data_IF_914058011041
#
_entry.id   IF_914058011041
#
_cell.length_a   1.000
_cell.length_b   1.000
_cell.length_c   1.000
_cell.angle_alpha   90.00
_cell.angle_beta   90.00
_cell.angle_gamma   90.00
#
_symmetry.space_group_name_H-M   'P 1'
#
loop_
_entity.id
_entity.type
_entity.pdbx_description
1 polymer ?
#
# COMPACT_ATOMS: atom_id res chain seq x y z
N UNK A 1 -0.88 -9.32 -10.27
CA UNK A 1 -1.25 -10.73 -10.87
C UNK A 1 -0.34 -10.74 -12.17
N UNK A 2 0.05 -10.12 -13.03
CA UNK A 2 1.21 -10.09 -13.84
C UNK A 2 2.24 -10.79 -13.59
N UNK A 3 2.84 -10.53 -12.32
CA UNK A 3 4.43 -10.89 -11.65
C UNK A 3 3.93 -12.47 -10.75
N UNK A 4 2.93 -13.08 -10.63
CA UNK A 4 2.94 -13.76 -10.41
C UNK A 4 2.62 -15.13 -11.77
N UNK A 5 2.31 -14.88 -12.35
CA UNK A 5 2.59 -15.34 -13.84
C UNK A 5 3.83 -15.65 -14.09
N UNK A 6 4.94 -14.74 -13.87
CA UNK A 6 6.32 -14.98 -13.38
C UNK A 6 6.78 -15.37 -12.78
N UNK A 7 6.26 -16.17 -11.65
CA UNK A 7 6.75 -16.54 -10.42
C UNK A 7 7.77 -17.41 -10.57
N UNK A 8 7.79 -18.30 -11.29
CA UNK A 8 8.70 -20.00 -11.85
C UNK A 8 9.85 -19.25 -12.27
N UNK A 9 9.49 -18.07 -13.09
CA UNK A 9 11.29 -17.61 -13.43
C UNK A 9 11.96 -16.82 -12.52
N UNK A 10 11.19 -15.49 -11.83
CA UNK A 10 11.57 -15.10 -10.80
C UNK A 10 12.30 -16.16 -9.15
N UNK A 11 11.51 -16.91 -9.25
CA UNK A 11 12.15 -18.29 -8.04
C UNK A 11 13.29 -18.72 -8.65
N UNK A 12 13.50 -18.96 -10.03
CA UNK A 12 14.92 -19.58 -10.55
C UNK A 12 16.14 -18.79 -10.50
N UNK A 13 16.05 -17.06 -10.89
CA UNK A 13 16.60 -16.13 -10.90
C UNK A 13 16.87 -15.80 -8.94
N UNK A 14 15.96 -16.24 -8.18
CA UNK A 14 16.39 -15.72 -6.67
C UNK A 14 17.14 -16.63 -6.19
N UNK A 15 16.68 -17.89 -6.81
CA UNK A 15 17.66 -19.40 -6.19
C UNK A 15 19.47 -19.56 -7.04
N UNK A 16 19.46 -18.30 -8.20
CA UNK A 16 20.64 -18.17 -8.98
C UNK A 16 21.38 -17.76 -8.04
N UNK A 17 20.42 -16.57 -8.09
CA UNK A 17 21.65 -15.04 -7.24
C UNK A 17 21.87 -15.57 -5.45
N UNK A 18 21.15 -16.45 -5.07
CA UNK A 18 21.07 -16.67 -3.93
C UNK A 18 20.51 -15.35 -2.70
N UNK A 19 19.78 -14.50 -3.52
CA UNK A 19 19.49 -13.45 -2.91
C UNK A 19 20.29 -12.21 -3.36
N UNK A 20 21.52 -11.98 -3.46
CA UNK A 20 21.87 -10.73 -3.92
C UNK A 20 21.65 -9.90 -5.00
N UNK A 21 20.31 -10.35 -5.81
CA UNK A 21 19.95 -9.63 -6.73
C UNK A 21 18.84 -8.74 -6.26
N UNK A 22 18.08 -8.71 -4.61
CA UNK A 22 17.87 -7.47 -4.07
C UNK A 22 18.48 -6.36 -3.99
N UNK A 23 20.05 -6.60 -3.75
CA UNK A 23 20.75 -5.44 -2.95
C UNK A 23 20.64 -3.97 -4.60
N UNK A 24 21.20 -4.59 -5.78
CA UNK A 24 21.13 -3.06 -6.93
C UNK A 24 19.13 -3.08 -7.11
N UNK A 25 18.32 -3.97 -6.77
CA UNK A 25 17.22 -3.97 -6.87
C UNK A 25 16.87 -2.85 -5.76
N UNK A 26 17.25 -2.73 -4.34
CA UNK A 26 16.71 -1.75 -3.62
C UNK A 26 17.72 -0.32 -4.07
N UNK A 27 18.80 -0.56 -4.81
CA UNK A 27 19.01 1.08 -5.06
C UNK A 27 18.13 1.50 -5.83
N UNK A 28 17.79 0.64 -7.36
CA UNK A 28 16.69 0.85 -8.02
C UNK A 28 15.42 1.68 -7.33
N UNK A 29 14.82 0.84 -6.51
CA UNK A 29 13.30 1.08 -5.66
C UNK A 29 13.83 2.27 -4.97
N UNK A 30 14.55 2.79 -4.41
CA UNK A 30 15.22 3.58 -3.73
C UNK A 30 14.99 4.46 -4.65
N UNK A 31 15.76 4.98 -5.61
CA UNK A 31 16.02 6.39 -6.45
C UNK A 31 14.82 6.30 -6.99
N UNK A 32 13.77 5.19 -7.17
CA UNK A 32 12.11 5.44 -7.83
C UNK A 32 12.48 5.51 -9.27
N UNK A 33 13.42 4.40 -9.85
CA UNK A 33 13.72 4.39 -11.15
C UNK A 33 12.93 3.73 -12.15
N UNK A 34 11.75 4.08 -12.73
CA UNK A 34 10.58 3.06 -13.48
C UNK A 34 10.76 2.55 -14.66
N UNK A 35 10.68 1.35 -15.12
CA UNK A 35 10.75 0.89 -16.01
C UNK A 35 9.30 1.30 -16.52
N UNK A 36 9.79 2.03 -17.81
CA UNK A 36 7.84 2.30 -18.73
C UNK A 36 6.81 1.65 -19.31
N UNK A 37 6.87 -0.17 -18.71
CA UNK A 37 6.14 -0.87 -18.93
C UNK A 37 5.12 -0.71 -17.97
N UNK A 38 3.55 -0.33 -18.45
CA UNK A 38 2.12 -1.02 -17.37
C UNK A 38 2.74 -1.97 -17.05
N UNK A 39 2.32 -1.99 -15.65
CA UNK A 39 2.50 -3.48 -14.73
C UNK A 39 3.66 -3.60 -14.04
N UNK A 40 4.78 -3.09 -14.60
CA UNK A 40 6.60 -3.62 -14.37
C UNK A 40 7.17 -2.17 -13.29
N UNK A 41 6.08 -1.84 -12.39
CA UNK A 41 6.77 -0.95 -11.38
C UNK A 41 7.88 -1.34 -10.65
N UNK A 42 9.05 -0.36 -10.29
CA UNK A 42 10.26 -1.03 -9.55
C UNK A 42 9.43 -1.17 -8.12
N UNK A 43 8.36 -0.54 -7.37
CA UNK A 43 8.18 -0.73 -6.15
C UNK A 43 7.92 -2.73 -6.08
N UNK A 44 6.50 -3.10 -7.17
CA UNK A 44 5.85 -4.08 -7.73
C UNK A 44 7.05 -4.99 -7.66
N UNK A 45 7.65 -5.00 -8.32
CA UNK A 45 8.89 -5.99 -8.58
C UNK A 45 9.65 -6.10 -7.05
N UNK A 46 10.24 -5.11 -6.66
CA UNK A 46 11.41 -5.30 -5.82
C UNK A 46 10.23 -5.64 -4.28
N UNK A 47 9.02 -5.43 -3.94
CA UNK A 47 8.52 -5.81 -3.01
C UNK A 47 7.91 -7.39 -3.37
N UNK A 48 7.73 -7.99 -4.80
CA UNK A 48 7.36 -9.21 -4.82
C UNK A 48 8.55 -10.54 -5.05
N UNK A 49 9.80 -9.64 -5.09
CA UNK A 49 10.59 -10.38 -5.16
C UNK A 49 11.32 -10.61 -3.79
N UNK A 50 11.45 -9.64 -2.81
CA UNK A 50 11.80 -9.82 -1.60
C UNK A 50 11.01 -10.43 -0.75
N UNK A 51 9.47 -10.45 -0.99
CA UNK A 51 8.29 -11.60 -0.77
C UNK A 51 8.96 -13.03 -0.92
N UNK A 52 9.19 -13.08 -2.06
CA UNK A 52 9.72 -14.43 -2.72
C UNK A 52 11.16 -14.98 -1.52
N UNK A 53 11.91 -14.16 -1.38
CA UNK A 53 12.76 -14.83 -0.61
C UNK A 53 13.00 -15.10 0.54
N UNK A 54 11.82 -14.15 1.04
CA UNK A 54 11.46 -14.65 2.95
C UNK A 54 10.48 -15.46 2.69
N UNK A 55 9.75 -16.02 1.77
CA UNK A 55 9.24 -17.00 1.41
C UNK A 55 9.83 -18.47 1.41
N UNK A 56 10.67 -18.10 0.38
CA UNK A 56 11.57 -19.39 0.02
C UNK A 56 12.74 -19.56 1.06
N UNK A 57 13.60 -18.76 1.93
CA UNK A 57 13.76 -18.85 2.99
C UNK A 57 13.22 -19.44 4.52
N UNK A 58 11.87 -19.36 4.23
CA UNK A 58 10.99 -19.66 5.79
C UNK A 58 11.20 -18.60 6.61
N UNK A 59 11.86 -17.18 6.40
CA UNK A 59 12.30 -16.25 7.25
C UNK A 59 10.47 -16.05 7.52
N UNK A 60 10.90 -15.77 8.88
CA UNK A 60 9.40 -14.87 9.67
C UNK A 60 9.77 -13.58 9.54
N UNK A 61 9.00 -12.40 8.85
CA UNK A 61 9.29 -11.25 8.70
C UNK A 61 9.63 -10.58 9.81
N UNK A 62 8.44 -10.69 10.59
CA UNK A 62 7.58 -10.46 11.77
C UNK A 62 9.05 -10.38 12.91
N UNK A 63 9.78 -11.70 13.08
CA UNK A 63 11.11 -11.43 13.49
C UNK A 63 12.29 -10.72 13.17
N UNK A 64 12.09 -10.42 11.58
CA UNK A 64 13.21 -9.86 11.36
C UNK A 64 13.25 -8.17 11.91
N UNK A 65 11.57 -8.00 11.44
CA UNK A 65 11.09 -6.26 12.08
C UNK A 65 11.23 -5.78 13.40
N UNK A 66 10.86 -6.88 14.17
CA UNK A 66 10.80 -6.86 15.27
C UNK A 66 12.52 -6.25 16.12
N UNK A 67 13.24 -6.61 15.82
CA UNK A 67 14.83 -6.07 15.98
C UNK A 67 14.82 -4.49 15.95
N UNK A 68 14.07 -3.81 15.15
CA UNK A 68 14.48 -2.61 14.53
C UNK A 68 12.74 -2.05 14.50
N UNK A 69 11.74 -2.21 15.13
CA UNK A 69 10.50 -1.69 15.29
C UNK A 69 9.84 -0.09 15.90
N UNK A 70 11.07 0.26 16.77
CA UNK A 70 11.12 1.71 17.03
C UNK A 70 11.46 2.15 15.69
N UNK A 71 12.65 2.21 15.33
CA UNK A 71 13.31 3.23 14.32
C UNK A 71 12.29 2.97 12.87
N UNK A 72 12.09 1.76 12.75
CA UNK A 72 10.90 1.73 11.79
C UNK A 72 10.10 2.38 11.97
N UNK A 73 9.09 2.39 13.07
CA UNK A 73 7.70 3.17 13.38
C UNK A 73 8.02 4.87 13.40
N UNK A 74 9.16 5.24 13.87
CA UNK A 74 9.45 6.57 14.12
C UNK A 74 9.51 7.51 12.86
N UNK A 75 10.53 6.13 11.92
CA UNK A 75 11.02 6.49 10.79
C UNK A 75 9.48 6.86 9.72
N UNK A 76 8.67 5.61 10.08
CA UNK A 76 7.09 5.85 9.33
C UNK A 76 6.56 6.90 9.41
N UNK A 77 6.51 7.50 10.96
CA UNK A 77 5.45 8.80 11.83
C UNK A 77 6.03 9.58 11.13
N UNK A 78 7.28 9.99 11.20
CA UNK A 78 8.29 11.02 10.37
C UNK A 78 7.76 11.17 9.10
N UNK A 79 7.87 10.60 8.02
CA UNK A 79 7.86 10.34 6.90
C UNK A 79 6.29 10.41 6.31
N UNK A 80 4.87 9.94 7.15
CA UNK A 80 4.07 10.35 7.19
C UNK A 80 3.46 11.48 7.12
N UNK A 81 4.07 12.57 8.04
CA UNK A 81 3.37 14.01 8.13
C UNK A 81 4.21 14.78 7.57
N UNK A 82 5.64 14.74 7.08
CA UNK A 82 6.69 15.18 5.75
C UNK A 82 5.99 15.07 4.50
N UNK A 83 5.81 13.84 4.23
CA UNK A 83 5.49 13.99 2.81
C UNK A 83 5.09 14.71 1.64
N UNK A 84 3.46 14.95 2.79
CA UNK A 84 2.23 16.04 1.84
C UNK A 84 3.40 17.15 2.05
N UNK A 85 4.28 17.70 2.77
CA UNK A 85 5.04 19.22 2.91
C UNK A 85 6.07 19.03 2.16
N UNK A 86 7.03 17.89 1.38
CA UNK A 86 8.07 17.92 0.91
C UNK A 86 7.36 17.41 -1.27
N UNK A 87 6.09 17.49 -1.52
CA UNK A 87 5.51 17.06 -2.70
C UNK A 87 6.38 17.76 -3.99
N UNK A 88 6.72 18.81 -3.88
CA UNK A 88 7.75 19.68 -4.71
C UNK A 88 9.14 19.69 -4.85
N UNK A 89 9.67 18.79 -3.85
CA UNK A 89 11.25 18.66 -3.70
C UNK A 89 11.81 16.99 -4.46
N UNK A 90 12.72 17.67 -5.21
CA UNK A 90 13.70 16.31 -6.02
C UNK A 90 13.66 15.19 -5.15
N UNK A 91 13.99 14.92 -4.01
CA UNK A 91 14.25 13.67 -3.12
C UNK A 91 12.98 13.14 -2.72
N UNK A 92 11.39 13.77 -3.07
CA UNK A 92 10.38 13.25 -2.55
C UNK A 92 10.53 12.01 -3.08
N UNK A 93 10.88 11.20 -3.80
CA UNK A 93 10.51 9.70 -4.46
C UNK A 93 11.47 8.93 -3.69
N UNK A 94 12.86 9.43 -2.66
CA UNK A 94 13.48 8.54 -1.64
C UNK A 94 12.41 8.66 -0.74
N UNK A 95 12.46 9.35 -0.27
CA UNK A 95 11.69 9.83 1.08
C UNK A 95 10.27 8.97 0.81
N UNK A 96 9.32 8.83 -0.08
CA UNK A 96 8.38 8.00 -0.45
C UNK A 96 8.55 6.73 -0.49
N UNK A 97 9.40 6.18 -1.31
CA UNK A 97 10.25 4.68 -1.12
C UNK A 97 10.55 4.20 -0.05
N UNK A 98 11.32 5.38 0.84
CA UNK A 98 11.75 4.38 2.88
C UNK A 98 10.04 4.54 3.13
N UNK A 99 9.84 5.54 2.95
CA UNK A 99 8.22 5.52 3.87
C UNK A 99 7.61 3.92 3.42
N UNK A 100 7.65 3.51 2.25
CA UNK A 100 6.80 2.41 1.66
C UNK A 100 7.35 1.28 2.55
N UNK A 101 8.52 1.34 2.41
CA UNK A 101 9.09 0.06 3.42
C UNK A 101 9.12 -0.08 4.58
N UNK A 102 9.36 1.47 6.18
CA UNK A 102 8.96 1.38 6.80
C UNK A 102 7.88 1.43 7.31
N UNK A 103 6.58 1.86 7.21
CA UNK A 103 5.07 2.07 6.69
C UNK A 103 4.43 1.11 6.51
N UNK A 104 4.90 -0.24 5.76
CA UNK A 104 4.77 -1.56 5.35
C UNK A 104 5.23 -2.26 6.84
N UNK A 105 6.72 -2.08 6.91
CA UNK A 105 6.90 -2.97 8.22
C UNK A 105 6.15 -2.69 9.70
N UNK A 106 6.24 -1.10 9.76
CA UNK A 106 4.81 -0.49 10.99
C UNK A 106 3.43 -0.93 11.27
N UNK A 107 2.93 -1.31 9.89
CA UNK A 107 1.73 -1.77 9.69
C UNK A 107 1.46 -3.14 10.26
N UNK A 108 2.77 -4.05 9.55
CA UNK A 108 2.75 -5.32 10.34
C UNK A 108 2.95 -5.60 12.08
N UNK A 109 3.82 -4.88 12.27
CA UNK A 109 4.32 -4.83 13.55
C UNK A 109 2.71 -4.55 14.80
N UNK A 110 1.60 -3.09 13.69
CA UNK A 110 0.45 -3.05 14.84
C UNK A 110 -0.17 -3.94 14.78
N UNK A 111 -0.78 -4.59 13.38
CA UNK A 111 -1.32 -5.55 13.74
C UNK A 111 -1.25 -6.91 14.34
N UNK A 112 0.25 -7.42 14.56
CA UNK A 112 0.57 -8.40 15.48
C UNK A 112 0.33 -8.12 16.84
N UNK A 113 0.28 -6.91 16.45
CA UNK A 113 0.54 -6.39 18.96
C UNK A 113 -1.29 -6.30 18.53
N UNK A 114 -2.15 -5.80 17.83
CA UNK A 114 -3.62 -6.28 17.56
C UNK A 114 -3.96 -7.37 17.84
N UNK A 115 -3.52 -8.30 17.07
CA UNK A 115 -4.27 -9.67 17.22
C UNK A 115 -3.83 -10.27 18.00
N UNK A 116 -2.28 -9.76 18.91
CA UNK A 116 -1.99 -10.66 20.37
C UNK A 116 -3.10 -9.87 21.36
N UNK A 117 -3.35 -8.99 21.09
CA UNK A 117 -4.12 -8.35 22.10
C UNK A 117 -5.42 -8.54 22.35
N UNK A 118 -6.09 -8.31 20.90
CA UNK A 118 -7.49 -8.23 21.39
C UNK A 118 -7.68 -8.92 19.79
N UNK A 119 -8.00 -10.31 19.90
CA UNK A 119 -8.35 -11.20 18.85
C UNK A 119 -9.72 -10.83 18.13
N UNK A 120 -10.84 -10.40 18.72
CA UNK A 120 -11.95 -10.06 18.34
C UNK A 120 -12.15 -9.04 17.26
N UNK A 121 -10.98 -7.68 17.34
CA UNK A 121 -10.77 -6.79 16.50
C UNK A 121 -10.12 -7.51 15.05
N UNK A 122 -9.04 -8.50 15.44
CA UNK A 122 -8.57 -9.01 13.95
C UNK A 122 -9.76 -9.75 13.07
N UNK A 123 -11.03 -10.48 13.90
CA UNK A 123 -11.60 -11.06 13.23
C UNK A 123 -12.73 -10.13 12.60
N UNK A 124 -13.46 -8.69 13.67
CA UNK A 124 -13.56 -8.18 12.74
C UNK A 124 -13.39 -7.09 11.44
N UNK A 125 -12.02 -7.08 11.43
CA UNK A 125 -10.85 -6.78 10.21
C UNK A 125 -10.87 -7.83 9.15
N UNK A 126 -11.20 -8.74 9.28
CA UNK A 126 -11.25 -10.01 8.53
C UNK A 126 -12.42 -10.25 7.78
N UNK A 127 -13.59 -9.65 8.64
CA UNK A 127 -14.67 -9.31 7.35
C UNK A 127 -15.02 -8.34 6.58
N UNK A 128 -13.69 -7.26 7.04
CA UNK A 128 -13.51 -6.43 5.99
C UNK A 128 -12.88 -6.85 4.47
N UNK A 129 -11.89 -7.87 4.73
CA UNK A 129 -11.18 -8.31 3.51
C UNK A 129 -12.10 -8.63 2.21
N UNK A 130 -13.28 -8.82 2.22
CA UNK A 130 -14.11 -8.69 1.35
C UNK A 130 -13.91 -7.08 0.45
N UNK A 131 -14.03 -6.22 1.19
CA UNK A 131 -13.87 -5.14 0.05
C UNK A 131 -12.46 -4.61 -0.14
N UNK A 132 -11.58 -5.16 0.20
CA UNK A 132 -10.30 -5.22 0.04
C UNK A 132 -10.31 -4.78 -1.55
N UNK A 133 -10.57 -6.06 -2.57
CA UNK A 133 -10.24 -5.96 -3.74
C UNK A 133 -11.33 -4.66 -4.92
N UNK A 134 -12.13 -4.54 -4.34
CA UNK A 134 -13.47 -3.97 -4.57
C UNK A 134 -12.42 -2.49 -4.66
N UNK A 135 -12.05 -1.98 -3.48
CA UNK A 135 -11.72 -0.77 -2.86
C UNK A 135 -10.37 -0.47 -4.19
N UNK A 136 -9.76 -1.39 -4.15
CA UNK A 136 -8.30 -1.83 -4.64
C UNK A 136 -8.78 -1.44 -6.28
N UNK A 137 -9.54 -1.71 -6.69
CA UNK A 137 -9.81 -1.62 -8.04
C UNK A 137 -10.62 -0.40 -8.50
N UNK A 138 -10.95 0.45 -7.62
CA UNK A 138 -12.54 1.29 -7.61
C UNK A 138 -11.95 2.54 -7.20
N UNK A 139 -11.02 2.68 -6.55
CA UNK A 139 -10.62 4.03 -5.52
C UNK A 139 -9.72 4.75 -6.28
N UNK A 140 -8.89 4.56 -7.01
CA UNK A 140 -7.65 5.06 -7.74
C UNK A 140 -8.19 5.70 -8.23
N UNK A 141 -8.79 5.03 -9.34
CA UNK A 141 -9.30 5.75 -10.98
C UNK A 141 -10.81 6.04 -10.58
N UNK A 142 -11.86 6.16 -10.08
CA UNK A 142 -12.70 6.76 -10.03
C UNK A 142 -12.94 7.52 -8.67
N UNK A 143 -13.24 7.16 -7.52
CA UNK A 143 -13.37 7.52 -6.20
C UNK A 143 -12.71 8.47 -5.64
N UNK A 144 -11.48 9.04 -5.68
CA UNK A 144 -10.29 9.56 -5.54
C UNK A 144 -10.49 11.07 -5.89
N UNK A 145 -10.93 11.10 -7.54
CA UNK A 145 -10.97 12.30 -8.30
C UNK A 145 -12.49 12.88 -7.38
N UNK A 146 -13.31 12.20 -7.40
CA UNK A 146 -14.63 12.52 -6.72
C UNK A 146 -14.73 13.54 -5.43
N UNK A 147 -13.56 12.77 -4.32
CA UNK A 147 -13.36 13.10 -3.42
C UNK A 147 -12.73 14.55 -2.87
N UNK A 148 -11.98 14.16 -3.98
CA UNK A 148 -10.72 15.71 -4.40
C UNK A 148 -11.95 16.80 -4.69
N UNK A 149 -12.43 16.41 -5.89
CA UNK A 149 -13.43 17.73 -6.37
C UNK A 149 -14.47 18.51 -5.04
N UNK A 150 -14.97 17.70 -4.29
CA UNK A 150 -15.83 18.08 -3.20
C UNK A 150 -15.04 18.66 -1.97
N UNK A 151 -13.73 18.06 -1.59
CA UNK A 151 -12.86 18.61 -0.38
C UNK A 151 -11.94 20.22 -1.40
N UNK A 152 -11.53 19.73 -2.16
CA UNK A 152 -10.96 21.17 -2.62
C UNK A 152 -11.96 22.57 -3.32
N UNK A 153 -13.31 22.07 -3.25
CA UNK A 153 -14.37 23.34 -3.41
C UNK A 153 -13.97 24.30 -2.02
N UNK A 154 -13.57 23.44 -1.00
CA UNK A 154 -13.18 25.00 0.45
C UNK A 154 -12.33 24.99 0.58
N UNK A 155 -11.98 26.49 0.29
CA UNK A 155 -10.44 27.32 -0.08
C UNK A 155 -9.37 26.91 1.14
N UNK A 156 -9.80 26.37 2.30
CA UNK A 156 -8.93 26.43 3.27
C UNK A 156 -8.44 24.57 3.54
N UNK A 157 -9.29 24.02 2.64
CA UNK A 157 -8.46 22.26 2.71
C UNK A 157 -8.13 22.18 1.14
N UNK A 158 -8.00 23.34 0.62
CA UNK A 158 -7.18 23.16 -1.19
C UNK A 158 -5.78 22.82 -1.07
N UNK A 159 -5.35 22.49 -1.71
CA UNK A 159 -3.79 22.41 -2.29
C UNK A 159 -2.84 23.88 -1.32
N UNK A 160 -3.32 24.74 -1.75
CA UNK A 160 -2.49 25.75 -1.22
C UNK A 160 -3.25 26.57 -0.17
N UNK A 161 -4.06 25.63 0.80
CA UNK A 161 -4.36 26.08 1.82
C UNK A 161 -4.11 25.51 3.15
N UNK A 162 -4.32 26.53 4.24
CA UNK A 162 -3.64 25.98 5.51
C UNK A 162 -3.69 24.96 6.16
N UNK A 163 -5.30 24.44 5.61
CA UNK A 163 -5.66 23.14 5.93
C UNK A 163 -5.23 21.74 5.03
N UNK A 164 -4.54 22.01 4.51
CA UNK A 164 -4.39 21.07 3.25
C UNK A 164 -3.84 19.38 3.38
N UNK A 165 -3.30 19.30 4.97
CA UNK A 165 -3.20 18.01 5.33
C UNK A 165 -4.25 17.29 5.36
N UNK A 166 -5.37 18.30 6.68
CA UNK A 166 -6.32 17.89 7.01
C UNK A 166 -7.78 17.74 5.59
N UNK A 167 -7.22 18.37 4.65
CA UNK A 167 -7.51 18.07 3.09
C UNK A 167 -7.42 16.58 2.91
N UNK A 168 -6.37 16.30 2.78
CA UNK A 168 -5.74 14.98 2.52
C UNK A 168 -6.32 13.73 3.20
N UNK A 169 -6.22 14.59 4.05
CA UNK A 169 -7.22 12.92 4.93
C UNK A 169 -8.66 12.90 5.00
N UNK A 170 -9.19 14.16 4.64
CA UNK A 170 -10.46 14.00 4.18
C UNK A 170 -10.64 13.54 3.29
N UNK A 171 -10.23 13.81 2.25
CA UNK A 171 -10.23 12.75 0.43
C UNK A 171 -10.05 11.36 0.93
N UNK A 172 -8.97 11.31 1.81
CA UNK A 172 -9.04 9.51 2.07
C UNK A 172 -10.39 9.09 2.94
N UNK A 173 -10.67 9.27 3.93
CA UNK A 173 -12.33 9.21 4.50
C UNK A 173 -13.17 9.30 3.68
N UNK A 174 -13.38 9.94 2.86
CA UNK A 174 -14.57 10.26 1.93
C UNK A 174 -14.62 9.40 0.79
N UNK A 175 -13.34 8.77 -0.15
CA UNK A 175 -13.11 7.83 -0.90
C UNK A 175 -12.87 6.67 -0.27
N UNK A 176 -13.21 6.23 1.44
CA UNK A 176 -13.38 4.97 1.62
C UNK A 176 -14.83 4.66 1.84
N UNK A 177 -15.46 6.19 2.30
CA UNK A 177 -16.97 6.10 2.34
C UNK A 177 -17.84 5.73 1.02
N UNK A 178 -17.02 6.23 0.14
CA UNK A 178 -17.99 6.10 -1.14
C UNK A 178 -17.70 4.83 -1.86
N UNK A 179 -16.20 3.89 -1.20
CA UNK A 179 -16.20 2.38 -1.94
C UNK A 179 -16.73 1.93 -1.04
N UNK A 180 -17.17 1.70 0.40
CA UNK A 180 -18.50 0.88 1.20
C UNK A 180 -19.82 1.26 -0.14
N UNK A 181 -19.87 2.44 0.13
CA UNK A 181 -21.27 3.21 -0.56
C UNK A 181 -21.64 2.20 -2.07
N UNK A 182 -20.52 2.83 -2.63
CA UNK A 182 -20.30 2.15 -4.00
C UNK A 182 -20.60 0.61 -3.92
N UNK A 183 -19.96 -0.39 -3.15
CA UNK A 183 -19.78 -1.62 -2.84
C UNK A 183 -21.58 -2.26 -2.86
N UNK A 184 -22.06 -1.26 -1.58
CA UNK A 184 -23.46 -1.28 -1.22
C UNK A 184 -24.49 -1.35 -2.19
N UNK A 185 -24.12 -0.24 -3.16
CA UNK A 185 -25.42 -0.30 -4.64
C UNK A 185 -24.89 -1.27 -5.37
N UNK A 186 -23.82 -1.81 -5.81
CA UNK A 186 -23.46 -2.58 -6.92
C UNK A 186 -23.79 -4.24 -6.30
N UNK A 187 -23.80 -4.26 -4.90
CA UNK A 187 -24.06 -5.84 -4.42
C UNK A 187 -25.57 -5.84 -4.32
N UNK A 188 -26.51 -4.90 -4.46
CA UNK A 188 -28.16 -4.60 -4.79
C UNK A 188 -28.13 -4.60 -6.56
N UNK A 189 -27.63 -3.95 -7.49
CA UNK A 189 -28.24 -3.95 -8.83
C UNK A 189 -27.26 -4.86 -9.61
N UNK A 190 -26.19 -5.64 -9.12
CA UNK A 190 -25.21 -6.44 -9.80
C UNK A 190 -24.70 -7.40 -9.34
N UNK A 191 -25.20 -8.16 -8.30
CA UNK A 191 -24.36 -8.51 -7.76
C UNK A 191 -23.34 -10.00 -8.30
N UNK A 192 -23.67 -10.40 -9.37
CA UNK A 192 -22.62 -11.02 -10.29
C UNK A 192 -21.11 -10.39 -10.83
N UNK A 193 -21.99 -8.95 -11.27
CA UNK A 193 -20.04 -8.27 -11.66
C UNK A 193 -19.54 -7.98 -9.94
N UNK A 194 -20.33 -7.75 -8.93
CA UNK A 194 -19.54 -7.39 -7.75
C UNK A 194 -18.29 -8.64 -7.59
N UNK A 195 -19.20 -9.86 -7.46
CA UNK A 195 -18.32 -11.36 -7.12
C UNK A 195 -17.17 -11.36 -8.04
N UNK A 196 -17.44 -10.77 -9.40
CA UNK A 196 -15.77 -10.88 -10.63
C UNK A 196 -15.16 -9.68 -9.67
N UNK A 197 -15.27 -8.56 -9.36
CA UNK A 197 -14.11 -7.54 -8.94
C UNK A 197 -14.30 -7.82 -7.68
N UNK A 198 -14.67 -7.93 -6.61
CA UNK A 198 -13.96 -9.24 -5.91
C UNK A 198 -13.41 -10.48 -5.46
N UNK A 199 -13.38 -10.51 -6.26
CA UNK A 199 -11.98 -12.08 -6.98
C UNK A 199 -12.97 -13.45 -6.34
N UNK A 200 -14.11 -13.36 -6.82
CA UNK A 200 -15.23 -14.42 -6.60
C UNK A 200 -15.32 -15.09 -5.30
N UNK A 201 -15.74 -14.23 -4.56
CA UNK A 201 -16.15 -13.90 -2.86
C UNK A 201 -16.62 -13.14 -2.85
#
# INVERSE_FOLDING_TARGET
MVLCALGPILYQILSWTRGYILLPLLVLFLIGWECGVAGFGTVSFFCFMLGGQLGTKQIDPLEVIQRVKYLAGVIAIGTVFALPLLSGWAGYIVVHNIYILTGSASALLVMQYIGRRSPEVIQRLSDLNKYVFFIYAVHTVLLVNWARGIVFRVPFLSEDGSGAVLGYLLIGVLTLAFSFASYAIIKKIAPRTLAILSGGR
#
